data_IF_168575000092
#
_entry.id   IF_168575000092
#
_cell.length_a   1.000
_cell.length_b   1.000
_cell.length_c   1.000
_cell.angle_alpha   90.00
_cell.angle_beta   90.00
_cell.angle_gamma   90.00
#
_symmetry.space_group_name_H-M   'P 1'
#
loop_
_entity.id
_entity.type
_entity.pdbx_description
1 polymer ?
#
# COMPACT_ATOMS: atom_id res chain seq x y z
N UNK A 1 11.77 2.82 -3.11
CA UNK A 1 11.21 2.34 -3.91
C UNK A 1 9.61 2.41 -4.56
N UNK A 2 9.15 3.33 -5.49
CA UNK A 2 8.06 3.45 -5.61
C UNK A 2 7.06 2.37 -5.73
N UNK A 3 5.77 2.71 -5.46
CA UNK A 3 4.94 1.37 -4.79
C UNK A 3 4.31 0.35 -6.44
N UNK A 4 4.60 1.41 -7.11
CA UNK A 4 4.04 0.56 -8.28
C UNK A 4 5.33 -1.18 -9.02
N UNK A 5 6.56 -0.48 -8.42
CA UNK A 5 7.93 -1.24 -8.90
C UNK A 5 7.79 -1.79 -7.93
N UNK A 6 7.24 -1.53 -6.67
CA UNK A 6 7.40 -2.78 -5.57
C UNK A 6 6.87 -4.18 -6.04
N UNK A 7 4.71 -3.20 -6.44
CA UNK A 7 4.42 -4.42 -6.22
C UNK A 7 4.69 -5.50 -7.51
N UNK A 8 4.98 -4.48 -8.55
CA UNK A 8 5.86 -5.30 -9.98
C UNK A 8 6.62 -6.67 -9.19
N UNK A 9 8.06 -6.04 -9.04
CA UNK A 9 8.79 -6.85 -8.30
C UNK A 9 8.36 -8.47 -7.42
N UNK A 10 7.90 -8.10 -6.62
CA UNK A 10 6.83 -9.01 -5.66
C UNK A 10 6.21 -9.75 -6.34
N UNK A 11 5.59 -9.49 -7.38
CA UNK A 11 4.78 -10.15 -8.25
C UNK A 11 5.44 -11.14 -8.45
N UNK A 12 6.43 -10.78 -8.97
CA UNK A 12 7.44 -11.56 -9.85
C UNK A 12 8.28 -12.78 -8.89
N UNK A 13 8.84 -12.25 -8.05
CA UNK A 13 9.23 -13.19 -6.73
C UNK A 13 8.41 -14.26 -6.10
N UNK A 14 7.33 -13.67 -5.94
CA UNK A 14 6.57 -14.46 -5.46
C UNK A 14 5.50 -15.43 -7.25
N UNK A 15 6.01 -14.95 -7.80
CA UNK A 15 5.12 -16.00 -9.40
C UNK A 15 3.66 -15.67 -8.86
N UNK A 16 3.51 -14.21 -8.90
CA UNK A 16 1.96 -14.08 -8.92
C UNK A 16 1.13 -12.90 -10.27
N UNK A 17 0.32 -13.52 -10.79
CA UNK A 17 0.40 -12.82 -11.83
C UNK A 17 -1.08 -11.76 -11.67
N UNK A 18 -1.33 -10.76 -12.28
CA UNK A 18 -2.59 -9.88 -11.79
C UNK A 18 -3.93 -10.76 -11.70
N UNK A 19 -4.39 -11.63 -12.47
CA UNK A 19 -5.25 -12.92 -12.55
C UNK A 19 -5.32 -13.24 -11.21
N UNK A 20 -4.12 -13.56 -10.60
CA UNK A 20 -4.35 -14.62 -9.83
C UNK A 20 -4.45 -13.46 -8.42
N UNK A 21 -3.91 -12.33 -8.18
CA UNK A 21 -4.11 -11.28 -7.41
C UNK A 21 -5.86 -10.74 -7.65
N UNK A 22 -6.28 -10.73 -8.44
CA UNK A 22 -8.03 -10.33 -8.87
C UNK A 22 -8.46 -11.61 -7.97
N UNK A 23 -7.90 -13.09 -8.19
CA UNK A 23 -8.49 -13.63 -6.97
C UNK A 23 -8.63 -14.33 -6.06
N UNK A 24 -7.09 -13.69 -5.46
CA UNK A 24 -6.69 -13.62 -3.95
C UNK A 24 -7.66 -12.39 -3.04
N UNK A 25 -7.75 -11.28 -3.72
CA UNK A 25 -8.38 -10.15 -3.59
C UNK A 25 -9.70 -9.98 -3.73
N UNK A 26 -10.42 -10.58 -4.33
CA UNK A 26 -11.56 -10.22 -4.87
C UNK A 26 -12.16 -9.25 -5.90
N UNK A 27 -10.92 -8.52 -5.77
CA UNK A 27 -11.06 -6.79 -6.76
C UNK A 27 -11.10 -7.69 -8.25
N UNK A 28 -11.75 -6.40 -8.93
CA UNK A 28 -12.00 -6.18 -10.61
C UNK A 28 -10.82 -6.48 -10.93
N UNK A 29 -10.41 -6.79 -12.32
CA UNK A 29 -9.50 -6.86 -13.22
C UNK A 29 -8.98 -5.28 -13.19
N UNK A 30 -9.82 -4.44 -13.81
CA UNK A 30 -9.25 -2.74 -13.58
C UNK A 30 -8.91 -2.29 -12.16
N UNK A 31 -9.64 -2.50 -11.01
CA UNK A 31 -9.16 -2.46 -9.86
C UNK A 31 -7.53 -3.06 -9.65
N UNK A 32 -7.10 -4.07 -9.90
CA UNK A 32 -5.77 -4.32 -9.65
C UNK A 32 -4.92 -3.77 -10.47
N UNK A 33 -5.27 -3.42 -12.23
CA UNK A 33 -4.55 -2.77 -13.18
C UNK A 33 -4.11 -1.54 -13.00
N UNK A 34 -5.50 -0.76 -12.16
CA UNK A 34 -5.01 0.67 -11.39
C UNK A 34 -4.12 0.70 -10.62
N UNK A 35 -3.83 -0.14 -9.57
CA UNK A 35 -2.99 0.06 -8.88
C UNK A 35 -1.49 -0.25 -8.94
N UNK A 36 -1.31 -1.38 -10.31
CA UNK A 36 -0.19 -1.47 -10.83
C UNK A 36 0.33 -0.37 -11.90
N UNK A 37 -0.67 0.35 -12.50
CA UNK A 37 -0.35 1.72 -13.23
C UNK A 37 -0.32 2.94 -12.99
N UNK A 38 -1.45 3.26 -11.98
CA UNK A 38 -1.50 4.96 -11.59
C UNK A 38 -0.77 5.35 -10.76
N UNK A 39 -0.54 6.75 -10.77
CA UNK A 39 0.53 7.17 -9.47
C UNK A 39 -0.37 7.33 -8.07
N UNK A 40 -1.93 7.65 -8.32
CA UNK A 40 -2.30 7.93 -7.12
C UNK A 40 -3.57 6.79 -7.02
N UNK A 41 -3.49 5.50 -6.73
CA UNK A 41 -4.56 4.22 -6.54
C UNK A 41 -4.89 4.53 -4.99
N UNK A 42 -6.37 3.86 -4.73
CA UNK A 42 -6.71 4.03 -3.61
C UNK A 42 -5.91 3.39 -2.23
N UNK A 43 -5.88 3.72 -1.27
CA UNK A 43 -4.76 2.99 -0.08
C UNK A 43 -5.18 1.66 0.04
N UNK A 44 -6.34 1.41 0.79
CA UNK A 44 -7.14 0.64 0.97
C UNK A 44 -6.84 -0.53 -0.31
N UNK A 45 -6.50 0.01 -1.56
CA UNK A 45 -6.78 -0.66 -2.12
C UNK A 45 -5.53 -1.77 -2.56
N UNK A 46 -4.48 -0.80 -2.31
CA UNK A 46 -2.56 -0.94 -2.25
C UNK A 46 -2.59 -1.98 -1.50
N UNK A 47 -3.11 -2.03 0.09
CA UNK A 47 -2.97 -2.32 0.91
C UNK A 47 -3.32 -3.89 0.59
N UNK A 48 -4.62 -3.93 0.22
CA UNK A 48 -5.35 -5.36 0.03
C UNK A 48 -4.51 -5.95 -1.13
N UNK A 49 -4.10 -5.26 -1.51
CA UNK A 49 -3.06 -6.63 -2.54
C UNK A 49 -1.67 -6.77 -2.13
N UNK A 50 -1.48 -6.00 -1.35
CA UNK A 50 0.01 -6.27 -0.41
C UNK A 50 -0.01 -7.43 0.38
N UNK A 51 -1.56 -7.44 1.02
CA UNK A 51 -1.80 -8.29 1.77
C UNK A 51 -1.88 -9.85 1.55
N UNK A 52 -2.46 -10.06 0.14
CA UNK A 52 -2.33 -10.76 -0.84
C UNK A 52 -1.22 -11.40 -1.17
N UNK A 53 -0.25 -10.56 -1.32
CA UNK A 53 1.38 -11.46 -1.88
C UNK A 53 2.35 -10.87 0.06
N UNK A 54 1.72 -11.18 0.71
CA UNK A 54 2.26 -11.80 2.35
C UNK A 54 3.12 -10.23 2.58
N UNK A 55 2.91 -9.38 1.89
CA UNK A 55 3.19 -7.52 2.77
C UNK A 55 2.49 -7.02 3.14
N UNK A 56 3.05 -6.04 3.61
CA UNK A 56 1.55 -5.05 4.42
C UNK A 56 2.68 -3.37 3.87
N UNK A 57 1.85 -2.24 4.43
CA UNK A 57 2.56 -0.93 4.84
C UNK A 57 2.35 -0.15 6.13
N UNK A 58 3.45 -0.71 6.61
CA UNK A 58 3.97 0.17 7.70
C UNK A 58 4.20 1.74 7.59
N UNK A 59 3.87 2.56 8.60
CA UNK A 59 4.00 3.77 8.63
C UNK A 59 5.14 3.72 10.25
N UNK A 60 6.73 4.74 9.80
CA UNK A 60 7.53 5.21 10.90
C UNK A 60 7.36 6.33 10.41
N UNK A 61 8.25 7.03 11.67
CA UNK A 61 8.84 8.36 11.37
C UNK A 61 9.96 8.48 10.52
N UNK A 62 10.70 9.62 10.20
CA UNK A 62 11.81 9.31 8.47
C UNK A 62 13.11 9.66 10.08
N UNK A 63 12.88 10.44 11.14
CA UNK A 63 14.32 10.13 11.92
C UNK A 63 14.45 8.99 12.43
N UNK A 64 13.80 8.13 12.22
CA UNK A 64 13.81 6.78 12.96
C UNK A 64 13.38 6.61 14.24
N UNK A 65 12.77 7.64 15.11
CA UNK A 65 12.06 7.75 16.14
C UNK A 65 11.20 6.73 16.48
N UNK A 66 10.88 6.71 17.97
CA UNK A 66 9.51 5.78 17.80
C UNK A 66 8.48 6.79 17.65
N UNK A 67 7.35 5.91 17.19
CA UNK A 67 5.63 6.05 16.34
C UNK A 67 5.23 7.15 17.53
N UNK A 68 4.78 8.08 18.17
CA UNK A 68 3.90 9.09 18.61
C UNK A 68 2.09 9.20 17.95
N UNK A 69 1.88 8.52 17.25
CA UNK A 69 0.67 7.90 17.18
C UNK A 69 -0.05 6.58 16.88
N UNK A 70 -1.35 6.50 17.07
CA UNK A 70 -1.75 4.99 16.84
C UNK A 70 -1.93 4.54 15.22
N UNK A 71 -0.89 3.72 15.22
CA UNK A 71 -1.24 3.02 13.86
C UNK A 71 -2.55 2.54 13.51
N UNK A 72 -3.24 1.86 14.31
CA UNK A 72 -5.11 0.88 14.27
C UNK A 72 -6.18 2.50 14.31
N UNK A 73 -5.45 3.70 15.07
CA UNK A 73 -6.74 4.73 14.57
C UNK A 73 -6.41 5.07 12.98
N UNK A 74 -5.03 5.36 13.00
CA UNK A 74 -4.51 5.60 11.22
C UNK A 74 -5.76 4.88 9.98
N UNK A 75 -5.25 3.36 10.14
CA UNK A 75 -5.99 2.97 9.71
C UNK A 75 -7.38 2.76 9.63
N UNK A 76 -7.73 2.56 10.38
CA UNK A 76 -9.34 3.09 10.46
C UNK A 76 -10.05 4.60 9.33
N UNK A 77 -9.22 5.29 9.77
CA UNK A 77 -9.32 6.39 9.48
C UNK A 77 -9.34 6.46 7.69
N UNK A 78 -8.31 6.02 7.66
CA UNK A 78 -8.15 5.20 6.13
C UNK A 78 -8.71 4.08 5.37
N UNK A 79 -9.44 3.32 6.03
CA UNK A 79 -10.95 2.84 5.62
C UNK A 79 -11.76 3.64 5.32
N UNK A 80 -12.03 4.60 6.31
CA UNK A 80 -13.43 5.58 6.16
C UNK A 80 -13.31 6.09 4.75
N UNK A 81 -12.10 7.13 4.78
CA UNK A 81 -12.03 8.16 4.09
C UNK A 81 -11.47 7.89 2.34
N UNK A 82 -10.82 6.43 2.34
CA UNK A 82 -10.52 5.56 1.35
C UNK A 82 -9.79 6.92 0.30
N UNK A 83 -8.61 7.12 1.03
CA UNK A 83 -7.68 8.57 0.61
C UNK A 83 -6.63 7.70 -0.55
N UNK A 84 -6.45 8.88 -2.25
CA UNK A 84 -5.50 8.08 -2.56
C UNK A 84 -4.21 7.99 -2.22
N UNK A 85 -3.36 6.77 -2.84
CA UNK A 85 -1.90 6.37 -1.98
C UNK A 85 -0.92 7.75 -1.91
N UNK A 86 -1.16 8.47 -3.47
CA UNK A 86 0.41 9.22 -3.61
C UNK A 86 -0.42 10.92 -2.82
N UNK A 87 -1.29 10.81 -3.17
CA UNK A 87 -1.73 11.98 -2.02
C UNK A 87 -1.42 11.96 -0.27
N UNK A 88 -1.44 10.67 0.01
CA UNK A 88 -1.67 10.19 1.20
C UNK A 88 0.08 10.23 1.68
N UNK A 89 0.78 9.61 1.16
CA UNK A 89 2.24 9.66 1.19
C UNK A 89 2.62 11.37 0.88
N UNK A 90 2.45 11.82 0.46
CA UNK A 90 2.87 12.95 0.22
C UNK A 90 3.03 13.93 1.83
N UNK A 91 1.54 13.64 2.17
CA UNK A 91 0.89 14.64 3.10
C UNK A 91 1.58 13.84 4.63
N UNK A 92 2.06 12.57 4.56
CA UNK A 92 2.70 11.85 5.89
C UNK A 92 4.34 12.32 5.68
N UNK A 93 4.75 11.99 4.46
CA UNK A 93 6.33 12.67 4.36
C UNK A 93 6.20 14.77 4.39
N UNK A 94 5.75 14.95 4.46
CA UNK A 94 5.15 16.26 4.66
C UNK A 94 5.72 16.49 6.06
N UNK A 95 4.68 15.73 7.04
CA UNK A 95 4.99 15.53 8.83
C UNK A 95 5.85 15.14 9.40
N UNK A 96 6.44 14.23 8.43
CA UNK A 96 7.83 13.40 8.82
C UNK A 96 7.77 12.09 8.95
N UNK A 97 6.78 11.70 8.46
CA UNK A 97 6.51 10.08 8.57
C UNK A 97 6.66 9.72 6.83
N UNK A 98 6.59 8.47 7.31
CA UNK A 98 7.19 7.47 5.73
C UNK A 98 6.68 6.11 5.92
N UNK A 99 6.20 6.36 4.62
CA UNK A 99 5.27 4.09 4.49
C UNK A 99 7.05 3.44 4.02
N UNK A 100 6.50 2.01 4.99
CA UNK A 100 7.50 1.14 5.28
C UNK A 100 6.90 0.09 4.14
N UNK A 101 7.51 -0.70 3.26
CA UNK A 101 6.79 -2.04 2.93
C UNK A 101 7.74 -3.11 3.51
N UNK A 102 7.24 -3.81 4.07
CA UNK A 102 7.07 -4.70 5.10
C UNK A 102 6.69 -6.65 4.76
N UNK A 103 7.37 -7.56 5.12
CA UNK A 103 6.58 -8.52 4.88
C UNK A 103 6.02 -8.79 6.23
N UNK A 104 4.81 -10.10 6.11
CA UNK A 104 4.54 -10.60 7.04
C UNK A 104 4.45 -10.81 7.72
#
# INVERSE_FOLDING_TARGET
MEVIEYNKQTMKEEGVTQMELGRRTGLTRQSVFDVLTRANPNFNTVRRIFNALDRDIDIRKKDGGELDIDKNSLYAVFEREAPGFGKLKAILEAMGYEFQYVRK
#
